data_IF_038391033072
#
_entry.id   IF_038391033072
#
_cell.length_a   1.000
_cell.length_b   1.000
_cell.length_c   1.000
_cell.angle_alpha   90.00
_cell.angle_beta   90.00
_cell.angle_gamma   90.00
#
_symmetry.space_group_name_H-M   'P 1'
#
loop_
_entity.id
_entity.type
_entity.pdbx_description
1 polymer ?
#
# COMPACT_ATOMS: atom_id res chain seq x y z
N UNK A 1 -15.33 -0.86 -11.92
CA UNK A 1 -15.86 1.19 -12.26
C UNK A 1 -15.82 1.56 -11.18
N UNK A 2 -15.36 2.42 -11.47
CA UNK A 2 -15.17 3.94 -10.39
C UNK A 2 -16.55 4.61 -9.95
N UNK A 3 -17.09 5.00 -8.93
CA UNK A 3 -17.94 5.97 -8.78
C UNK A 3 -17.44 7.14 -9.46
N UNK A 4 -17.74 7.73 -10.42
CA UNK A 4 -17.62 9.18 -10.82
C UNK A 4 -18.38 10.19 -9.52
N UNK A 5 -17.55 11.01 -8.63
CA UNK A 5 -19.04 12.16 -8.34
C UNK A 5 -18.97 12.74 -8.69
N UNK A 6 -20.14 13.48 -9.43
CA UNK A 6 -20.59 14.59 -10.32
C UNK A 6 -20.10 15.99 -10.09
N UNK A 7 -19.53 16.59 -10.86
CA UNK A 7 -18.75 17.61 -11.15
C UNK A 7 -17.51 17.58 -10.12
N UNK A 8 -17.05 16.26 -10.55
CA UNK A 8 -15.07 16.23 -10.03
C UNK A 8 -14.74 15.91 -11.14
N UNK A 9 -13.23 16.80 -10.59
CA UNK A 9 -12.58 17.38 -11.72
C UNK A 9 -11.53 15.97 -11.85
N UNK A 10 -10.52 15.94 -13.00
CA UNK A 10 -9.89 14.65 -12.97
C UNK A 10 -8.72 15.12 -12.20
N UNK A 11 -8.21 13.45 -11.73
CA UNK A 11 -6.58 13.65 -10.69
C UNK A 11 -5.38 13.92 -11.29
N UNK A 12 -5.32 15.61 -10.99
CA UNK A 12 -4.28 16.43 -10.62
C UNK A 12 -3.64 17.10 -9.71
N UNK A 13 -2.16 15.94 -9.22
CA UNK A 13 -2.25 16.01 -7.46
C UNK A 13 -1.58 17.62 -7.19
N UNK A 14 -2.27 18.39 -6.72
CA UNK A 14 -2.43 19.47 -6.32
C UNK A 14 -2.58 19.05 -4.27
N UNK A 15 -1.70 19.06 -3.84
CA UNK A 15 -1.10 19.30 -2.64
C UNK A 15 -2.07 19.72 -1.48
N UNK A 16 -2.07 21.13 -2.56
CA UNK A 16 -2.33 22.28 -1.45
C UNK A 16 -4.44 22.54 -1.46
N UNK A 17 -4.61 22.02 -1.90
CA UNK A 17 -6.19 21.94 -2.47
C UNK A 17 -7.38 21.84 -1.40
N UNK A 18 -7.23 21.59 -0.39
CA UNK A 18 -8.10 20.82 1.21
C UNK A 18 -9.45 21.55 1.12
N UNK A 19 -9.94 21.85 0.25
CA UNK A 19 -11.42 22.22 0.66
C UNK A 19 -12.39 22.28 -0.99
N UNK A 20 -11.62 22.08 -1.63
CA UNK A 20 -11.86 21.23 -2.99
C UNK A 20 -12.75 19.74 -2.72
N UNK A 21 -13.36 19.62 -4.06
CA UNK A 21 -13.93 17.93 -4.48
C UNK A 21 -13.10 17.35 -4.56
N UNK A 22 -12.40 16.62 -4.08
CA UNK A 22 -11.56 15.47 -4.17
C UNK A 22 -11.68 15.05 -5.55
N UNK A 23 -10.58 15.16 -6.60
CA UNK A 23 -10.54 14.72 -7.52
C UNK A 23 -10.97 13.14 -7.91
N UNK A 24 -11.44 12.97 -9.06
CA UNK A 24 -11.27 11.30 -9.17
C UNK A 24 -10.39 10.68 -9.97
N UNK A 25 -9.40 9.89 -9.76
CA UNK A 25 -8.66 8.94 -11.03
C UNK A 25 -9.36 8.23 -11.91
N UNK A 26 -9.11 9.24 -13.23
CA UNK A 26 -9.49 8.18 -14.75
C UNK A 26 -8.48 7.26 -15.19
N UNK A 27 -7.11 8.12 -14.77
CA UNK A 27 -6.17 7.38 -15.87
C UNK A 27 -5.98 6.17 -15.78
N UNK A 28 -6.10 5.16 -14.40
CA UNK A 28 -5.86 4.26 -14.30
C UNK A 28 -7.25 2.95 -14.06
N UNK A 29 -7.48 2.66 -15.68
CA UNK A 29 -8.78 1.97 -16.00
C UNK A 29 -8.35 0.54 -15.34
N UNK A 30 -7.51 -0.04 -15.28
CA UNK A 30 -7.37 -1.30 -14.76
C UNK A 30 -6.13 -1.91 -14.27
N UNK A 31 -6.12 -2.46 -12.95
CA UNK A 31 -4.45 -3.15 -12.23
C UNK A 31 -4.66 -4.12 -11.81
N UNK A 32 -3.78 -5.07 -11.36
CA UNK A 32 -3.22 -6.32 -11.10
C UNK A 32 -2.18 -6.65 -9.44
N UNK A 33 -3.14 -7.52 -9.00
CA UNK A 33 -2.26 -7.92 -8.22
C UNK A 33 -1.04 -8.53 -7.24
N UNK A 34 -0.16 -8.14 -7.75
CA UNK A 34 1.48 -8.92 -8.24
C UNK A 34 1.83 -9.44 -6.54
N UNK A 35 2.39 -10.41 -6.21
CA UNK A 35 2.86 -10.49 -5.16
C UNK A 35 4.55 -10.75 -4.83
N UNK A 36 4.93 -9.86 -4.31
CA UNK A 36 6.03 -10.05 -3.94
C UNK A 36 6.72 -9.90 -2.55
N UNK A 37 8.26 -11.10 -2.49
CA UNK A 37 8.65 -11.25 -1.32
C UNK A 37 9.82 -10.25 -0.52
N UNK A 38 10.12 -10.27 0.41
CA UNK A 38 10.88 -10.24 1.16
C UNK A 38 12.58 -10.33 0.25
N UNK A 39 13.70 -9.58 0.51
CA UNK A 39 15.12 -9.67 -0.19
C UNK A 39 15.71 -10.85 0.62
N UNK A 40 15.41 -10.49 1.64
CA UNK A 40 16.31 -10.87 3.14
C UNK A 40 14.94 -11.23 4.25
N UNK A 41 15.65 -12.56 5.01
CA UNK A 41 14.85 -12.84 6.36
C UNK A 41 14.55 -11.67 7.19
N UNK A 42 13.36 -11.98 8.07
CA UNK A 42 13.09 -11.02 8.61
C UNK A 42 13.92 -10.84 9.96
N UNK A 43 14.49 -9.95 10.53
CA UNK A 43 15.13 -9.75 11.77
C UNK A 43 15.00 -8.53 12.65
N UNK A 44 15.02 -8.66 13.92
CA UNK A 44 14.51 -7.63 14.98
C UNK A 44 15.22 -6.35 14.80
N UNK A 45 14.72 -5.48 14.60
CA UNK A 45 15.48 -3.76 14.75
C UNK A 45 15.56 -3.25 12.78
N UNK A 46 15.12 -3.96 12.47
CA UNK A 46 16.05 -3.84 10.54
C UNK A 46 14.92 -3.74 9.81
N UNK A 47 14.69 -2.72 8.61
CA UNK A 47 13.65 -2.92 7.90
C UNK A 47 13.34 -4.14 7.04
N UNK A 48 12.15 -4.32 6.32
CA UNK A 48 11.66 -5.66 5.60
C UNK A 48 12.13 -4.76 4.04
N UNK A 49 12.77 -5.07 3.64
CA UNK A 49 13.31 -4.88 1.81
C UNK A 49 12.30 -5.88 1.16
N UNK A 50 12.04 -4.77 -0.12
CA UNK A 50 10.98 -5.49 -1.26
C UNK A 50 11.59 -4.82 -2.22
N UNK A 51 12.23 -5.96 -3.54
CA UNK A 51 12.92 -5.33 -4.58
C UNK A 51 11.19 -5.61 -5.46
N UNK A 52 10.79 -4.52 -6.22
CA UNK A 52 9.84 -4.08 -6.98
C UNK A 52 9.79 -4.10 -8.75
N UNK A 53 10.76 -5.08 -9.49
CA UNK A 53 11.19 -5.20 -10.75
C UNK A 53 9.96 -4.79 -11.55
N UNK A 54 9.89 -3.56 -11.89
CA UNK A 54 8.93 -2.92 -13.30
C UNK A 54 9.65 -3.35 -14.62
N UNK A 55 8.82 -4.15 -15.56
CA UNK A 55 8.75 -3.65 -16.74
C UNK A 55 8.36 -2.10 -17.28
N UNK A 56 9.12 -1.67 -17.87
CA UNK A 56 9.06 0.00 -17.81
C UNK A 56 7.91 0.78 -18.08
N UNK A 57 6.60 -0.21 -18.46
CA UNK A 57 5.44 0.39 -18.66
C UNK A 57 4.44 1.02 -16.92
N UNK A 58 4.32 -0.90 -16.32
CA UNK A 58 4.12 -0.43 -14.88
C UNK A 58 2.30 -0.35 -14.89
N UNK A 59 1.86 -0.10 -13.87
CA UNK A 59 2.49 0.74 -12.84
C UNK A 59 2.36 0.50 -11.01
N UNK A 60 3.40 1.44 -10.61
CA UNK A 60 2.85 0.89 -9.20
C UNK A 60 2.23 1.59 -8.61
N UNK A 61 0.50 1.19 -7.95
CA UNK A 61 -0.18 1.99 -7.15
C UNK A 61 0.13 1.84 -5.59
N UNK A 62 0.13 2.75 -4.84
CA UNK A 62 0.83 3.17 -3.67
C UNK A 62 -0.20 3.26 -2.34
N UNK A 63 -1.43 3.64 -3.52
CA UNK A 63 -2.45 3.57 -2.33
C UNK A 63 -3.25 2.26 -2.15
N UNK A 64 -3.17 1.40 -3.62
CA UNK A 64 -3.62 -0.33 -3.31
C UNK A 64 -2.26 -0.92 -3.00
N UNK A 65 -1.54 -0.71 -2.20
CA UNK A 65 -0.23 -1.73 -1.83
C UNK A 65 -0.62 -2.14 -0.17
N UNK A 66 -0.68 -3.58 -0.62
CA UNK A 66 -0.51 -3.93 0.65
C UNK A 66 -0.12 -4.94 1.48
N UNK A 67 0.76 -5.15 2.86
CA UNK A 67 1.67 -5.96 3.59
C UNK A 67 0.76 -7.07 3.80
N UNK A 68 0.95 -8.38 3.37
CA UNK A 68 0.76 -9.69 3.97
C UNK A 68 1.61 -10.03 4.90
N UNK A 69 0.96 -10.18 6.21
CA UNK A 69 2.07 -10.35 7.75
C UNK A 69 0.78 -12.02 8.15
N UNK A 70 1.73 -13.29 8.22
CA UNK A 70 1.57 -14.26 8.53
C UNK A 70 2.28 -14.60 9.87
N UNK A 71 2.05 -13.99 11.34
CA UNK A 71 2.40 -14.64 12.52
C UNK A 71 1.77 -15.45 13.67
N UNK A 72 2.98 -15.54 13.99
CA UNK A 72 2.37 -16.83 15.50
C UNK A 72 2.32 -15.58 16.49
N UNK A 73 0.88 -15.91 17.44
CA UNK A 73 0.86 -15.43 18.71
C UNK A 73 1.66 -16.30 19.55
N UNK A 74 2.53 -15.81 20.37
CA UNK A 74 3.75 -16.66 21.27
C UNK A 74 2.74 -15.71 22.76
N UNK A 75 1.75 -16.21 23.05
CA UNK A 75 1.39 -16.11 24.77
C UNK A 75 2.54 -16.71 25.68
N UNK A 76 2.94 -15.28 26.18
CA UNK A 76 3.74 -15.02 27.12
C UNK A 76 3.23 -15.13 28.00
N UNK A 77 3.57 -16.62 29.10
CA UNK A 77 2.96 -16.73 30.45
C UNK A 77 3.84 -16.04 31.33
N UNK A 78 3.34 -14.53 32.08
CA UNK A 78 3.61 -13.64 33.04
C UNK A 78 4.19 -14.71 34.50
N UNK A 79 5.22 -15.57 34.39
CA UNK A 79 6.05 -15.48 35.90
C UNK A 79 5.60 -14.45 36.63
N UNK A 80 5.41 -14.39 37.84
CA UNK A 80 5.08 -13.60 39.07
C UNK A 80 6.45 -14.45 39.46
N UNK A 81 7.35 -13.59 39.71
CA UNK A 81 8.61 -13.50 40.92
C UNK A 81 8.34 -12.81 42.24
N UNK A 82 8.00 -13.78 42.72
CA UNK A 82 8.08 -13.70 44.40
C UNK A 82 6.80 -12.83 44.65
#
# INVERSE_FOLDING_TARGET
MAFLLKDSPECAKSELNLFIIPPTQSAIEKGQWIQFHPIANVTDGVPVEFLISRSGEDYLDLFQTQLFVKAKNLQKRWKSSY
#
